data_IF_326662204669
#
_entry.id   IF_326662204669
#
_cell.length_a   1.000
_cell.length_b   1.000
_cell.length_c   1.000
_cell.angle_alpha   90.00
_cell.angle_beta   90.00
_cell.angle_gamma   90.00
#
_symmetry.space_group_name_H-M   'P 1'
#
loop_
_entity.id
_entity.type
_entity.pdbx_description
1 polymer ?
#
# COMPACT_ATOMS: atom_id res chain seq x y z
N UNK A 1 0.03 -5.87 -18.72
CA UNK A 1 -1.23 -4.69 -18.43
C UNK A 1 -0.76 -3.63 -18.80
N UNK A 2 -1.29 -2.95 -19.86
CA UNK A 2 -1.28 -1.67 -20.22
C UNK A 2 -1.86 -0.65 -19.73
N UNK A 3 -0.93 0.43 -18.49
CA UNK A 3 -1.94 1.52 -17.89
C UNK A 3 -2.17 2.64 -19.32
N UNK A 4 -3.43 3.20 -18.55
CA UNK A 4 -3.26 4.93 -19.60
C UNK A 4 -2.74 5.29 -18.72
N UNK A 5 -1.53 5.89 -19.15
CA UNK A 5 -0.88 7.21 -18.44
C UNK A 5 -0.57 8.03 -19.50
N UNK A 6 -0.90 9.61 -19.26
CA UNK A 6 -0.60 10.31 -20.53
C UNK A 6 0.85 10.68 -19.92
N UNK A 7 1.94 10.93 -20.90
CA UNK A 7 3.41 10.77 -20.81
C UNK A 7 3.41 12.34 -19.74
N UNK A 8 2.74 13.45 -19.63
CA UNK A 8 3.18 14.59 -19.01
C UNK A 8 2.43 14.81 -17.06
N UNK A 9 1.59 13.51 -17.28
CA UNK A 9 1.40 13.14 -15.92
C UNK A 9 2.08 11.92 -15.13
N UNK A 10 2.73 11.49 -15.86
CA UNK A 10 3.64 10.06 -15.70
C UNK A 10 4.48 10.54 -14.41
N UNK A 11 4.66 9.37 -13.14
CA UNK A 11 6.02 10.02 -12.44
C UNK A 11 7.08 8.62 -12.81
N UNK A 12 7.75 8.86 -13.12
CA UNK A 12 8.65 7.82 -13.39
C UNK A 12 10.05 7.74 -12.48
N UNK A 13 10.34 9.09 -11.60
CA UNK A 13 11.49 9.02 -10.33
C UNK A 13 10.88 7.93 -9.26
N UNK A 14 11.99 7.19 -9.17
CA UNK A 14 11.84 5.58 -8.00
C UNK A 14 11.62 6.47 -6.69
N UNK A 15 12.56 7.11 -6.13
CA UNK A 15 12.65 7.99 -5.28
C UNK A 15 11.30 8.57 -4.69
N UNK A 16 10.95 9.36 -6.00
CA UNK A 16 9.66 10.35 -5.80
C UNK A 16 8.24 9.22 -5.44
N UNK A 17 8.24 7.67 -6.36
CA UNK A 17 7.31 7.06 -6.05
C UNK A 17 7.21 6.01 -4.76
N UNK A 18 8.41 5.73 -3.87
CA UNK A 18 8.69 5.38 -2.61
C UNK A 18 8.22 6.46 -1.85
N UNK A 19 8.16 7.73 -2.08
CA UNK A 19 8.16 8.64 -0.72
C UNK A 19 6.04 8.53 -0.84
N UNK A 20 5.47 8.41 -2.21
CA UNK A 20 4.50 8.75 -2.28
C UNK A 20 3.65 7.81 -1.88
N UNK A 21 4.23 6.74 -2.09
CA UNK A 21 3.76 5.35 -1.28
C UNK A 21 3.91 5.40 0.35
N UNK A 22 5.22 5.58 0.99
CA UNK A 22 4.99 6.02 2.18
C UNK A 22 3.90 6.84 2.67
N UNK A 23 3.73 8.01 2.54
CA UNK A 23 3.21 9.42 2.14
C UNK A 23 1.67 8.46 2.47
N UNK A 24 1.41 7.71 1.61
CA UNK A 24 -0.50 7.30 1.79
C UNK A 24 -0.13 5.32 1.54
N UNK A 25 0.38 4.84 3.01
CA UNK A 25 0.78 3.66 2.83
C UNK A 25 -0.43 3.08 2.89
N UNK A 26 -1.66 3.48 3.48
CA UNK A 26 -2.50 2.49 3.20
C UNK A 26 -3.55 2.05 2.10
N UNK A 27 -2.81 0.90 1.33
CA UNK A 27 -3.60 0.69 0.62
C UNK A 27 -4.60 -0.32 0.05
N UNK A 28 -4.99 -0.34 -0.81
CA UNK A 28 -5.72 -1.92 -1.46
C UNK A 28 -4.68 -3.09 -2.10
N UNK A 29 -4.86 -3.90 -1.70
CA UNK A 29 -4.32 -5.20 -1.84
C UNK A 29 -5.37 -5.81 -2.54
N UNK A 30 -5.07 -6.43 -4.08
CA UNK A 30 -6.06 -7.07 -5.06
C UNK A 30 -5.47 -8.40 -5.33
N UNK A 31 -5.74 -9.31 -5.34
CA UNK A 31 -5.14 -10.27 -6.17
C UNK A 31 -6.21 -11.27 -6.98
N UNK A 32 -6.42 -12.01 -8.01
CA UNK A 32 -7.03 -13.24 -8.75
C UNK A 32 -6.98 -14.44 -7.94
N UNK A 33 -8.39 -15.15 -7.65
CA UNK A 33 -7.91 -16.46 -7.20
C UNK A 33 -9.05 -17.02 -7.85
N UNK A 34 -9.22 -18.19 -7.46
CA UNK A 34 -10.32 -19.55 -8.37
C UNK A 34 -11.53 -19.17 -7.99
N UNK A 35 -11.88 -18.13 -6.54
CA UNK A 35 -13.25 -17.82 -6.61
C UNK A 35 -13.37 -16.19 -6.89
N UNK A 36 -12.67 -15.70 -8.07
CA UNK A 36 -12.53 -14.44 -8.42
C UNK A 36 -11.65 -13.32 -7.86
N UNK A 37 -11.91 -12.31 -7.69
CA UNK A 37 -11.26 -11.47 -7.33
C UNK A 37 -11.40 -10.86 -5.59
N UNK A 38 -10.43 -10.97 -5.04
CA UNK A 38 -10.14 -10.80 -3.69
C UNK A 38 -9.43 -9.00 -3.07
N UNK A 39 -10.31 -8.50 -2.25
CA UNK A 39 -9.48 -7.07 -1.74
C UNK A 39 -9.47 -7.11 -0.53
N UNK A 40 -7.95 -6.55 0.33
CA UNK A 40 -8.13 -6.26 1.57
C UNK A 40 -7.58 -4.90 1.28
N UNK A 41 -7.92 -4.28 2.49
CA UNK A 41 -6.97 -2.67 2.67
C UNK A 41 -6.20 -2.95 4.04
N UNK A 42 -4.98 -2.74 3.74
CA UNK A 42 -3.84 -2.55 5.32
C UNK A 42 -2.81 -1.80 4.84
N UNK A 43 -2.20 -1.46 5.92
CA UNK A 43 -0.64 -0.54 5.65
C UNK A 43 0.02 -1.23 5.39
N UNK A 44 1.10 -0.66 4.04
CA UNK A 44 1.92 -1.32 3.79
C UNK A 44 3.38 -0.26 4.75
N UNK A 45 4.70 -1.39 4.44
CA UNK A 45 5.94 -0.51 4.87
C UNK A 45 6.82 -0.93 3.12
N UNK A 46 6.69 0.24 2.39
CA UNK A 46 7.66 0.12 1.19
C UNK A 46 9.19 -0.03 2.20
N UNK A 47 9.68 -0.47 1.33
CA UNK A 47 11.45 -1.48 1.88
C UNK A 47 11.69 -1.71 0.01
N UNK A 48 13.62 -0.68 0.16
CA UNK A 48 14.08 -2.01 -0.92
C UNK A 48 15.02 -3.21 -0.36
N UNK A 49 14.99 -4.34 -1.14
CA UNK A 49 15.72 -5.17 -1.62
C UNK A 49 17.09 -5.37 -1.75
N UNK A 50 17.70 -5.79 -0.98
CA UNK A 50 19.29 -5.77 -1.77
C UNK A 50 19.46 -5.97 -3.16
N UNK A 51 18.74 -6.44 -4.16
CA UNK A 51 18.56 -6.09 -5.14
C UNK A 51 17.97 -5.26 -6.12
N UNK A 52 17.84 -3.79 -4.97
CA UNK A 52 17.24 -2.33 -5.45
C UNK A 52 15.77 -2.30 -5.40
N UNK A 53 15.17 -3.59 -5.32
CA UNK A 53 13.64 -3.43 -5.83
C UNK A 53 12.89 -3.20 -4.69
N UNK A 54 11.91 -2.30 -5.18
CA UNK A 54 10.50 -1.76 -3.98
C UNK A 54 9.86 -3.14 -3.26
N UNK A 55 9.92 -3.46 -2.45
CA UNK A 55 9.01 -4.56 -1.23
C UNK A 55 8.05 -3.76 -0.89
N UNK A 56 6.68 -4.23 -0.94
CA UNK A 56 5.72 -3.99 -0.09
C UNK A 56 5.29 -4.67 1.10
N UNK A 57 5.54 -4.50 2.20
CA UNK A 57 5.32 -5.29 3.44
C UNK A 57 4.14 -4.84 4.51
N UNK A 58 3.31 -5.81 4.22
CA UNK A 58 2.22 -5.43 5.02
C UNK A 58 1.60 -7.15 5.66
N UNK A 59 0.68 -7.15 6.62
CA UNK A 59 0.34 -7.93 7.44
C UNK A 59 -1.59 -8.56 7.52
N UNK A 60 -1.91 -9.37 7.10
CA UNK A 60 -3.50 -9.86 6.87
C UNK A 60 -3.60 -10.44 8.29
N UNK A 61 -4.73 -10.45 8.73
CA UNK A 61 -5.44 -10.50 9.68
C UNK A 61 -5.65 -12.46 9.84
N UNK A 62 -5.25 -13.50 10.33
CA UNK A 62 -5.06 -14.84 9.87
C UNK A 62 -7.07 -15.11 9.62
N UNK A 63 -7.78 -14.23 10.37
CA UNK A 63 -8.95 -14.57 9.90
C UNK A 63 -9.80 -14.19 8.36
N UNK A 64 -8.27 -13.37 7.36
CA UNK A 64 -9.03 -12.89 6.40
C UNK A 64 -8.39 -14.05 5.66
N UNK A 65 -9.09 -14.97 5.02
CA UNK A 65 -8.81 -15.90 4.05
C UNK A 65 -7.98 -15.30 2.64
N UNK A 66 -7.84 -14.11 2.33
CA UNK A 66 -7.08 -13.49 1.15
C UNK A 66 -5.67 -14.01 1.02
N UNK A 67 -5.23 -14.08 2.67
CA UNK A 67 -3.60 -14.53 2.31
C UNK A 67 -3.57 -16.48 2.17
N UNK A 68 -4.68 -17.32 1.92
CA UNK A 68 -4.59 -17.93 1.22
C UNK A 68 -3.91 -18.60 -0.14
N UNK A 69 -5.36 -17.26 -0.97
CA UNK A 69 -5.17 -16.98 -2.26
C UNK A 69 -4.20 -16.10 -2.92
N UNK A 70 -3.22 -15.58 -2.05
CA UNK A 70 -2.07 -14.71 -2.29
C UNK A 70 -0.81 -15.94 -2.30
N UNK A 71 -0.80 -17.15 -1.78
CA UNK A 71 0.41 -18.51 -1.90
C UNK A 71 0.02 -19.04 -3.01
N UNK A 72 -0.94 -18.85 -4.03
CA UNK A 72 -1.32 -19.25 -5.38
C UNK A 72 -1.56 -18.21 -6.37
N UNK A 73 -1.51 -17.01 -5.95
CA UNK A 73 -1.55 -15.65 -7.04
C UNK A 73 -0.58 -15.88 -7.73
N UNK A 74 -0.60 -15.81 -8.56
CA UNK A 74 1.15 -15.53 -9.90
C UNK A 74 1.16 -13.95 -9.96
N UNK A 75 -0.16 -13.29 -9.90
CA UNK A 75 -0.08 -11.96 -9.25
C UNK A 75 -0.46 -10.97 -8.44
N UNK A 76 -0.04 -9.87 -7.59
CA UNK A 76 -0.92 -9.35 -6.96
C UNK A 76 -0.91 -7.83 -7.50
N UNK A 77 -1.37 -7.04 -7.08
CA UNK A 77 -1.89 -5.57 -7.32
C UNK A 77 -2.00 -4.59 -5.88
N UNK A 78 -1.30 -3.86 -5.83
CA UNK A 78 -1.49 -2.89 -4.28
C UNK A 78 -1.49 -1.45 -5.13
N UNK A 79 -3.01 -0.49 -4.92
CA UNK A 79 -3.43 0.61 -5.15
C UNK A 79 -3.19 1.35 -3.55
N UNK A 80 -2.11 2.24 -4.29
CA UNK A 80 -2.17 3.58 -3.14
C UNK A 80 -2.71 4.44 -3.85
N UNK A 81 -3.95 5.50 -2.75
CA UNK A 81 -5.26 6.51 -3.49
C UNK A 81 -4.32 7.62 -2.51
N UNK A 82 -3.56 8.68 -3.29
CA UNK A 82 -3.21 9.99 -3.01
C UNK A 82 -4.69 11.09 -2.67
N UNK A 83 -4.17 12.05 -2.91
CA UNK A 83 -4.75 13.14 -3.23
C UNK A 83 -5.55 13.09 -4.21
N UNK A 84 -7.04 14.17 -4.07
CA UNK A 84 -8.15 13.86 -5.75
C UNK A 84 -8.56 15.29 -5.14
N UNK A 85 -9.09 15.72 -6.57
CA UNK A 85 -10.57 16.87 -6.24
C UNK A 85 -11.30 16.35 -8.02
N UNK A 86 -12.32 17.41 -7.88
CA UNK A 86 -12.90 17.62 -9.24
C UNK A 86 -11.97 18.90 -9.28
N UNK A 87 -12.54 19.14 -10.83
CA UNK A 87 -11.66 20.53 -11.15
C UNK A 87 -12.78 20.73 -12.24
N UNK A 88 -13.56 21.92 -11.83
CA UNK A 88 -15.21 22.97 -12.05
C UNK A 88 -14.63 23.99 -13.37
N UNK A 89 -15.52 23.33 -14.44
CA UNK A 89 -14.50 24.06 -15.69
C UNK A 89 -15.24 25.68 -15.27
N UNK A 90 -15.84 26.09 -14.67
CA UNK A 90 -16.24 27.19 -14.14
C UNK A 90 -14.70 28.61 -13.58
N UNK A 91 -13.85 27.49 -13.21
CA UNK A 91 -12.43 27.74 -12.63
C UNK A 91 -12.21 28.47 -14.06
N UNK A 92 -11.74 28.08 -15.06
CA UNK A 92 -10.83 27.82 -15.91
C UNK A 92 -11.32 30.03 -16.62
N UNK A 93 -10.11 30.41 -17.20
CA UNK A 93 -10.30 31.46 -18.05
C UNK A 93 -10.80 31.52 -19.28
N UNK A 94 -10.72 30.50 -20.14
CA UNK A 94 -10.91 30.16 -21.66
C UNK A 94 -12.25 29.27 -21.70
N UNK A 95 -12.90 29.50 -22.11
CA UNK A 95 -14.24 28.65 -22.69
C UNK A 95 -13.98 28.77 -24.12
N UNK A 96 -15.16 27.52 -24.49
CA UNK A 96 -15.78 26.11 -23.68
C UNK A 96 -14.35 25.51 -23.17
N UNK A 97 -14.54 25.01 -21.67
CA UNK A 97 -13.87 23.98 -20.88
C UNK A 97 -14.71 22.92 -20.25
N UNK A 98 -14.30 22.06 -20.11
CA UNK A 98 -14.87 20.10 -19.64
C UNK A 98 -14.58 20.01 -18.30
N UNK A 99 -15.26 19.65 -17.17
CA UNK A 99 -14.82 19.57 -16.46
C UNK A 99 -13.88 17.79 -16.17
N UNK A 100 -13.33 17.80 -15.10
CA UNK A 100 -12.16 16.91 -15.05
C UNK A 100 -11.57 16.56 -13.54
N UNK A 101 -10.94 15.50 -13.62
CA UNK A 101 -10.49 15.41 -11.98
C UNK A 101 -9.24 14.83 -11.84
N UNK A 102 -8.44 15.46 -11.19
CA UNK A 102 -7.15 15.59 -10.73
C UNK A 102 -6.79 15.01 -10.05
N UNK A 103 -5.75 13.95 -9.78
CA UNK A 103 -5.71 12.34 -9.13
C UNK A 103 -4.52 11.90 -8.95
N UNK A 104 -3.80 12.02 -8.00
CA UNK A 104 -2.43 10.88 -7.58
C UNK A 104 -2.99 9.37 -6.82
N UNK A 105 -2.37 8.44 -7.95
CA UNK A 105 -2.44 7.19 -7.62
C UNK A 105 -1.03 6.27 -7.92
N UNK A 106 -0.47 5.15 -7.12
CA UNK A 106 0.44 4.89 -7.42
C UNK A 106 -0.20 2.96 -7.49
N UNK A 107 0.08 2.57 -8.63
CA UNK A 107 -0.53 0.69 -8.93
C UNK A 107 0.94 0.02 -8.68
N UNK A 108 1.09 -0.47 -7.70
CA UNK A 108 2.16 -1.70 -8.01
C UNK A 108 1.87 -2.97 -7.97
N UNK A 109 2.56 -3.57 -9.05
CA UNK A 109 2.71 -4.46 -9.87
C UNK A 109 3.29 -5.74 -8.89
N UNK A 110 3.53 -6.90 -8.77
CA UNK A 110 4.51 -7.80 -7.87
C UNK A 110 3.51 -9.35 -8.22
N UNK A 111 4.64 -9.78 -7.56
CA UNK A 111 4.15 -11.50 -6.98
C UNK A 111 4.16 -10.92 -5.38
N UNK A 112 3.13 -11.30 -4.54
CA UNK A 112 2.96 -12.15 -3.21
C UNK A 112 3.70 -12.95 -2.52
N UNK A 113 4.36 -13.37 -1.52
CA UNK A 113 4.90 -14.41 -1.28
C UNK A 113 4.65 -14.06 0.34
N UNK A 114 4.48 -15.32 1.13
CA UNK A 114 4.63 -15.35 2.33
C UNK A 114 5.28 -15.27 3.55
N UNK A 115 5.47 -14.49 4.10
CA UNK A 115 7.06 -14.32 5.44
C UNK A 115 6.81 -15.60 6.48
N UNK A 116 7.68 -16.27 6.91
CA UNK A 116 7.63 -17.44 7.58
C UNK A 116 6.67 -16.48 8.93
N UNK A 117 6.44 -17.50 9.95
CA UNK A 117 5.76 -16.82 11.26
C UNK A 117 6.20 -16.02 11.79
N UNK A 118 7.50 -16.23 12.21
CA UNK A 118 8.47 -15.55 13.39
C UNK A 118 8.97 -13.98 12.85
N UNK A 119 8.45 -13.80 11.06
CA UNK A 119 9.12 -12.41 10.97
C UNK A 119 7.55 -11.71 11.40
N UNK A 120 6.83 -11.91 12.22
CA UNK A 120 5.23 -11.31 12.42
C UNK A 120 5.68 -10.37 13.47
N UNK A 121 6.36 -10.41 14.16
CA UNK A 121 6.13 -9.47 15.82
C UNK A 121 7.46 -8.03 15.04
N UNK A 122 8.48 -8.91 14.90
CA UNK A 122 9.16 -8.27 14.12
C UNK A 122 8.81 -6.83 13.11
N UNK A 123 7.55 -7.47 11.71
CA UNK A 123 6.64 -6.32 10.98
C UNK A 123 5.81 -5.53 11.85
N UNK A 124 5.08 -6.19 12.78
CA UNK A 124 4.44 -5.77 13.64
C UNK A 124 5.00 -4.26 14.40
N UNK A 125 6.00 -4.68 15.27
CA UNK A 125 6.88 -3.65 15.76
C UNK A 125 7.37 -2.41 14.83
N UNK A 126 7.92 -2.66 13.76
CA UNK A 126 8.18 -1.74 12.62
C UNK A 126 6.92 -1.00 12.06
N UNK A 127 5.87 -1.83 11.56
CA UNK A 127 4.50 -0.87 11.43
C UNK A 127 4.30 0.21 12.41
N UNK A 128 4.19 -0.11 14.01
CA UNK A 128 3.99 0.38 14.90
C UNK A 128 4.81 1.76 14.44
N UNK A 129 5.69 1.37 14.61
CA UNK A 129 6.82 2.51 14.73
C UNK A 129 6.63 3.55 13.70
N UNK A 130 6.29 3.10 12.40
CA UNK A 130 6.19 4.07 11.32
C UNK A 130 5.05 5.06 11.67
N UNK A 131 4.11 4.64 12.72
CA UNK A 131 3.12 5.68 12.82
C UNK A 131 3.00 6.70 14.11
N UNK A 132 4.11 5.97 15.04
CA UNK A 132 3.67 6.46 16.77
C UNK A 132 5.13 7.40 17.53
N UNK A 133 6.66 7.00 15.96
CA UNK A 133 7.80 8.07 16.77
C UNK A 133 7.46 9.07 16.69
N UNK A 134 6.48 9.90 15.96
CA UNK A 134 6.67 11.14 15.54
C UNK A 134 5.36 11.31 16.93
N UNK A 135 4.93 10.64 17.91
CA UNK A 135 4.00 11.59 18.88
C UNK A 135 4.60 11.69 20.23
N UNK A 136 4.07 12.46 21.06
CA UNK A 136 4.72 12.87 22.07
C UNK A 136 5.11 11.79 22.95
N UNK A 137 4.12 10.37 23.17
CA UNK A 137 4.51 9.43 24.00
C UNK A 137 4.21 8.42 22.69
N UNK A 138 5.07 7.60 22.17
CA UNK A 138 4.89 6.89 21.52
C UNK A 138 4.63 5.45 22.00
N UNK A 139 3.45 4.75 21.32
CA UNK A 139 3.32 3.16 21.65
C UNK A 139 4.21 2.20 21.07
N UNK A 140 4.42 1.20 22.01
CA UNK A 140 5.60 0.17 21.77
C UNK A 140 5.11 -1.35 21.81
N UNK A 141 5.05 -2.15 21.23
CA UNK A 141 4.84 -3.31 21.32
C UNK A 141 5.71 -4.34 22.32
N UNK A 142 6.80 -3.43 22.59
CA UNK A 142 7.69 -4.45 24.14
C UNK A 142 6.65 -3.95 25.08
N UNK A 143 6.06 -3.12 25.58
CA UNK A 143 5.16 -2.76 26.29
C UNK A 143 3.83 -3.94 26.74
N UNK A 144 3.81 -4.98 25.80
CA UNK A 144 2.47 -5.85 26.01
C UNK A 144 3.01 -6.62 26.53
N UNK A 145 2.52 -6.94 27.46
CA UNK A 145 2.13 -8.72 28.15
C UNK A 145 2.48 -10.24 27.25
N UNK A 146 3.32 -10.86 27.69
CA UNK A 146 3.80 -11.32 26.55
C UNK A 146 2.29 -12.71 26.46
N UNK A 147 1.04 -13.06 27.11
CA UNK A 147 0.08 -13.52 26.40
C UNK A 147 -0.41 -12.57 25.36
N UNK A 148 -0.35 -11.42 25.41
CA UNK A 148 -1.16 -10.74 24.31
C UNK A 148 -0.14 -10.40 22.95
N UNK A 149 1.01 -10.54 23.31
CA UNK A 149 1.66 -10.76 22.05
C UNK A 149 1.43 -12.36 21.35
N UNK A 150 1.31 -13.05 22.21
CA UNK A 150 1.04 -14.43 21.86
C UNK A 150 -0.70 -14.67 20.91
N UNK A 151 -1.35 -13.58 21.16
CA UNK A 151 -2.75 -13.55 20.49
C UNK A 151 -2.71 -12.78 19.42
N UNK A 152 -1.51 -12.50 18.47
CA UNK A 152 -1.05 -11.09 17.56
C UNK A 152 -0.48 -12.49 16.10
#
# INVERSE_FOLDING_TARGET
MTFYVPRHFRLDDPAALEAFVAANAFGALVSSGAAGLSVSHLPFLPERGGDGRLRLIGHVARANAHWQELEGASEALVIFAGPHAYVSPSWYANHPSVPTWNYAVVHAHGRARLLPPEALPGLLDRLSRAYEDGRPSPWRMAGLPAEDTAKL
#
